data_IF_358837185378
#
_entry.id   IF_358837185378
#
_cell.length_a   1.000
_cell.length_b   1.000
_cell.length_c   1.000
_cell.angle_alpha   90.00
_cell.angle_beta   90.00
_cell.angle_gamma   90.00
#
_symmetry.space_group_name_H-M   'P 1'
#
loop_
_entity.id
_entity.type
_entity.pdbx_description
1 polymer ?
#
# COMPACT_ATOMS: atom_id res chain seq x y z
N UNK A 1 36.83 5.12 -21.03
CA UNK A 1 36.20 4.26 -20.25
C UNK A 1 34.99 3.82 -21.22
N UNK A 2 35.13 2.86 -22.65
CA UNK A 2 34.31 1.88 -23.17
C UNK A 2 32.74 1.47 -22.46
N UNK A 3 31.82 2.16 -22.51
CA UNK A 3 30.48 1.45 -22.27
C UNK A 3 30.50 -0.26 -23.14
N UNK A 4 30.61 -1.22 -22.41
CA UNK A 4 30.21 -2.32 -23.15
C UNK A 4 29.22 -2.38 -23.63
N UNK A 5 29.25 -2.69 -24.66
CA UNK A 5 27.92 -2.75 -25.78
C UNK A 5 26.48 -3.61 -24.96
N UNK A 6 25.60 -2.67 -24.87
CA UNK A 6 24.28 -3.30 -25.10
C UNK A 6 24.01 -4.89 -25.49
N UNK A 7 23.88 -5.67 -25.06
CA UNK A 7 24.36 -7.08 -25.64
C UNK A 7 22.64 -7.19 -26.87
N UNK A 8 23.24 -7.83 -28.20
CA UNK A 8 22.43 -8.04 -29.53
C UNK A 8 21.39 -9.00 -29.14
N UNK A 9 20.84 -9.19 -27.99
CA UNK A 9 19.75 -10.24 -27.00
C UNK A 9 18.76 -10.20 -26.73
N UNK A 10 18.03 -9.21 -28.11
CA UNK A 10 16.46 -8.57 -28.19
C UNK A 10 15.70 -9.82 -29.19
N UNK A 11 15.89 -11.45 -28.78
CA UNK A 11 14.45 -12.03 -29.92
C UNK A 11 14.19 -13.42 -28.65
N UNK A 12 12.88 -13.82 -28.60
CA UNK A 12 12.15 -14.67 -27.38
C UNK A 12 12.32 -16.45 -28.54
N UNK A 13 12.41 -17.04 -27.48
CA UNK A 13 12.62 -17.65 -26.61
C UNK A 13 13.95 -17.14 -26.36
N UNK A 14 14.21 -17.35 -24.86
CA UNK A 14 15.67 -16.58 -24.49
C UNK A 14 16.74 -17.90 -23.85
N UNK A 15 16.73 -18.92 -24.48
CA UNK A 15 17.45 -19.78 -24.12
C UNK A 15 19.17 -19.89 -25.01
N UNK A 16 20.25 -19.42 -23.81
CA UNK A 16 21.50 -19.30 -24.78
C UNK A 16 21.93 -20.75 -24.26
N UNK A 17 22.51 -21.31 -25.70
CA UNK A 17 22.84 -21.98 -26.37
C UNK A 17 23.68 -23.18 -25.09
N UNK A 18 23.46 -24.32 -24.53
CA UNK A 18 23.99 -25.09 -23.85
C UNK A 18 25.68 -25.07 -24.07
N UNK A 19 26.59 -24.54 -22.96
CA UNK A 19 27.60 -24.43 -23.29
C UNK A 19 28.68 -22.97 -23.25
N UNK A 20 27.78 -22.20 -22.75
CA UNK A 20 28.80 -20.78 -22.39
C UNK A 20 28.95 -21.25 -20.83
N UNK A 21 30.30 -21.22 -20.69
CA UNK A 21 30.91 -21.54 -19.92
C UNK A 21 30.68 -20.23 -18.69
N UNK A 22 30.35 -20.03 -17.90
CA UNK A 22 30.40 -18.96 -16.53
C UNK A 22 31.37 -18.90 -16.22
N UNK A 23 32.74 -17.99 -16.55
CA UNK A 23 34.02 -18.07 -16.07
C UNK A 23 33.37 -17.42 -14.66
N UNK A 24 33.98 -17.85 -13.54
CA UNK A 24 34.04 -17.16 -12.20
C UNK A 24 34.22 -15.86 -12.50
N UNK A 25 33.22 -15.01 -12.04
CA UNK A 25 33.90 -13.08 -12.56
C UNK A 25 34.39 -13.01 -10.80
N UNK A 26 36.09 -12.59 -11.51
CA UNK A 26 37.26 -12.07 -10.35
C UNK A 26 36.03 -11.40 -9.30
N UNK A 27 35.79 -12.25 -7.91
CA UNK A 27 35.67 -11.24 -6.56
C UNK A 27 36.63 -10.00 -6.27
N UNK A 28 35.77 -9.00 -6.42
CA UNK A 28 36.76 -7.45 -5.77
C UNK A 28 36.95 -7.66 -4.70
N UNK A 29 38.32 -7.11 -3.81
CA UNK A 29 38.54 -7.44 -2.49
C UNK A 29 38.10 -5.68 -2.48
N UNK A 30 37.91 -5.58 -0.78
CA UNK A 30 36.95 -4.56 0.20
C UNK A 30 38.04 -3.61 -0.42
N UNK A 31 37.70 -2.16 -0.59
CA UNK A 31 38.74 -0.81 -0.45
C UNK A 31 38.88 -0.11 1.16
N UNK A 32 38.74 -1.18 2.00
CA UNK A 32 39.37 -0.75 2.95
C UNK A 32 41.04 -1.01 3.90
N UNK A 33 41.86 -0.29 3.92
CA UNK A 33 42.60 -0.41 3.59
C UNK A 33 43.31 -1.59 5.16
N UNK A 34 43.90 -2.69 5.00
CA UNK A 34 44.01 -4.10 5.70
C UNK A 34 43.04 -4.53 5.33
N UNK A 35 41.72 -4.88 4.90
CA UNK A 35 41.19 -5.58 4.85
C UNK A 35 40.71 -6.46 3.24
N UNK A 36 41.00 -7.63 3.97
CA UNK A 36 41.35 -8.97 2.05
C UNK A 36 39.70 -9.98 2.24
N UNK A 37 38.46 -9.10 2.83
CA UNK A 37 37.77 -9.82 2.40
C UNK A 37 36.93 -9.42 0.92
N UNK A 38 35.61 -9.78 0.49
CA UNK A 38 35.07 -9.73 -0.47
C UNK A 38 34.50 -8.28 -0.48
N UNK A 39 34.44 -7.40 -1.51
CA UNK A 39 33.87 -6.09 -1.31
C UNK A 39 32.52 -6.26 -2.51
N UNK A 40 31.47 -6.68 -2.10
CA UNK A 40 30.36 -6.97 -2.23
C UNK A 40 29.41 -5.75 -2.12
N UNK A 41 29.87 -5.19 -1.05
CA UNK A 41 28.50 -3.44 -1.19
C UNK A 41 28.97 -2.37 -1.66
N UNK A 42 28.56 -2.23 -2.62
CA UNK A 42 28.93 -1.15 -3.23
C UNK A 42 28.07 0.42 -2.42
N UNK A 43 28.88 1.10 -1.63
CA UNK A 43 28.86 2.83 -1.49
C UNK A 43 28.92 4.04 -1.92
N UNK A 44 28.49 5.07 -2.15
CA UNK A 44 28.91 6.36 -2.78
C UNK A 44 30.14 7.06 -2.46
N UNK A 45 30.68 7.63 -3.05
CA UNK A 45 31.81 8.03 -2.30
C UNK A 45 31.37 9.61 -2.00
N UNK A 46 30.45 10.66 -2.98
CA UNK A 46 29.88 11.60 -2.67
C UNK A 46 28.45 11.40 -2.58
N UNK A 47 27.90 12.31 -2.60
CA UNK A 47 26.19 12.45 -2.51
C UNK A 47 25.96 12.64 -3.65
N UNK A 48 26.50 12.88 -4.61
CA UNK A 48 26.17 13.32 -5.65
C UNK A 48 27.67 12.89 -7.03
N UNK A 49 28.25 11.89 -7.13
CA UNK A 49 29.18 11.03 -7.91
C UNK A 49 28.59 9.90 -7.88
N UNK A 50 28.88 9.72 -9.35
CA UNK A 50 28.32 8.37 -9.43
C UNK A 50 29.82 7.20 -9.01
N UNK A 51 30.97 7.68 -8.39
CA UNK A 51 31.80 7.28 -8.12
C UNK A 51 31.64 6.25 -6.72
N UNK A 52 32.09 4.87 -6.34
CA UNK A 52 31.98 4.13 -5.59
C UNK A 52 33.29 3.34 -5.12
N UNK A 53 33.00 3.18 -3.28
CA UNK A 53 33.78 2.28 -3.20
C UNK A 53 33.03 0.96 -2.54
N UNK A 54 34.31 -0.10 -2.79
CA UNK A 54 33.83 -1.09 -2.50
C UNK A 54 34.20 -2.29 -1.48
N UNK A 55 33.00 -2.14 -0.38
CA UNK A 55 33.12 -2.46 0.99
C UNK A 55 32.97 -4.24 1.00
N UNK A 56 32.94 -4.74 2.11
CA UNK A 56 32.87 -6.13 3.24
C UNK A 56 31.42 -5.77 3.55
N UNK A 57 30.62 -6.48 3.91
CA UNK A 57 29.49 -6.45 4.67
C UNK A 57 29.18 -5.16 6.38
N UNK A 58 30.70 -5.85 6.95
CA UNK A 58 31.30 -4.71 8.14
C UNK A 58 31.24 -3.40 7.85
N UNK A 59 31.94 -3.21 6.93
CA UNK A 59 32.70 -1.85 6.46
C UNK A 59 31.63 -1.30 5.93
N UNK A 60 30.84 -1.61 5.19
CA UNK A 60 29.46 -1.16 4.25
C UNK A 60 28.46 -0.14 5.77
N UNK A 61 29.18 -1.52 6.77
CA UNK A 61 27.94 -0.90 7.52
C UNK A 61 28.69 0.37 9.09
N UNK A 62 29.94 0.57 8.53
CA UNK A 62 29.82 1.34 9.69
C UNK A 62 30.31 2.59 8.40
N UNK A 63 30.72 2.34 7.22
CA UNK A 63 30.25 3.58 6.17
C UNK A 63 29.24 3.98 6.05
N UNK A 64 27.95 3.33 6.16
CA UNK A 64 26.55 3.73 6.30
C UNK A 64 26.00 4.71 7.53
N UNK A 65 26.69 4.20 8.53
CA UNK A 65 26.27 4.66 9.95
C UNK A 65 27.29 6.42 10.33
N UNK A 66 28.22 6.16 9.38
CA UNK A 66 28.91 7.98 9.11
C UNK A 66 28.61 8.66 8.15
N UNK A 67 27.95 7.99 7.34
CA UNK A 67 27.35 8.90 6.11
C UNK A 67 26.33 9.62 6.11
N UNK A 68 26.54 10.98 6.04
CA UNK A 68 25.60 12.37 6.08
C UNK A 68 25.22 12.30 4.84
N UNK A 69 24.16 12.18 4.48
CA UNK A 69 23.82 12.66 2.73
C UNK A 69 23.45 13.84 2.92
N UNK A 70 23.72 14.69 3.50
CA UNK A 70 23.40 16.50 3.87
C UNK A 70 25.06 16.80 4.14
N UNK A 71 25.82 16.01 3.82
CA UNK A 71 27.67 16.63 4.15
C UNK A 71 27.46 17.80 3.24
N UNK A 72 27.99 18.79 3.77
CA UNK A 72 28.29 20.32 2.83
C UNK A 72 26.95 20.77 2.30
N UNK A 73 25.69 20.51 2.44
CA UNK A 73 24.69 21.36 2.26
C UNK A 73 24.60 22.90 3.47
N UNK A 74 24.14 23.92 3.21
CA UNK A 74 23.51 24.79 4.63
C UNK A 74 22.23 24.14 4.78
N UNK A 75 22.18 24.33 5.96
CA UNK A 75 20.68 24.19 6.93
C UNK A 75 19.56 24.51 5.88
N UNK A 76 18.98 25.57 5.06
CA UNK A 76 18.71 26.19 4.55
C UNK A 76 18.23 25.40 3.46
N UNK A 77 19.22 24.96 2.85
CA UNK A 77 19.29 24.10 1.44
C UNK A 77 18.71 22.50 1.72
N UNK A 78 18.84 22.18 2.95
CA UNK A 78 18.85 20.82 3.59
C UNK A 78 17.48 20.86 3.66
N UNK A 79 16.75 21.54 4.60
CA UNK A 79 15.23 22.06 4.41
C UNK A 79 14.47 21.93 3.78
N UNK A 80 15.07 22.72 2.28
CA UNK A 80 14.46 22.98 1.03
C UNK A 80 14.50 21.31 0.45
N UNK A 81 15.78 20.91 -0.03
CA UNK A 81 15.72 19.13 -0.31
C UNK A 81 14.85 18.59 0.29
N UNK A 82 14.25 18.78 1.82
CA UNK A 82 13.71 17.92 2.54
C UNK A 82 12.03 18.05 2.34
N UNK A 83 11.80 19.37 2.28
CA UNK A 83 10.43 19.54 1.41
C UNK A 83 10.03 19.45 0.41
N UNK A 84 11.42 19.51 -0.65
CA UNK A 84 10.81 18.72 -2.08
C UNK A 84 10.66 17.38 -2.21
N UNK A 85 11.49 16.64 -1.61
CA UNK A 85 11.11 15.22 -1.59
C UNK A 85 9.97 14.79 -1.10
N UNK A 86 9.29 15.73 0.24
CA UNK A 86 8.30 15.44 1.02
C UNK A 86 7.28 15.41 0.27
N UNK A 87 7.58 16.64 -1.04
CA UNK A 87 6.22 16.54 -1.74
C UNK A 87 6.21 15.68 -2.82
N UNK A 88 7.19 14.64 -3.16
CA UNK A 88 7.04 14.50 -4.17
C UNK A 88 6.76 12.72 -3.78
N UNK A 89 7.30 12.51 -2.30
CA UNK A 89 6.83 11.16 -1.87
C UNK A 89 5.44 11.18 -1.18
N UNK A 90 4.96 12.73 -0.90
CA UNK A 90 3.65 12.72 -0.54
C UNK A 90 2.45 12.82 -1.43
N UNK A 91 2.77 11.88 -3.15
CA UNK A 91 1.96 11.63 -4.00
C UNK A 91 1.22 10.81 -4.11
N UNK A 92 1.97 9.80 -3.22
CA UNK A 92 1.80 8.22 -2.28
C UNK A 92 0.43 7.93 -0.94
N UNK A 93 1.64 9.22 -0.12
CA UNK A 93 0.68 9.23 0.89
C UNK A 93 -0.95 10.15 0.84
N UNK A 94 -1.72 9.46 0.71
CA UNK A 94 -3.25 9.42 0.89
C UNK A 94 -3.87 11.34 0.26
N UNK A 95 -4.21 10.86 -1.28
CA UNK A 95 -5.28 11.99 -1.66
C UNK A 95 -5.95 12.20 -0.51
N UNK A 96 -5.63 13.81 0.13
CA UNK A 96 -6.44 14.81 0.94
C UNK A 96 -7.94 14.68 0.26
N UNK A 97 -8.44 14.05 -0.66
CA UNK A 97 -9.54 13.80 -0.84
C UNK A 97 -10.41 13.16 -0.02
N UNK A 98 -9.54 11.89 1.25
CA UNK A 98 -10.48 11.56 2.12
C UNK A 98 -10.90 12.47 3.43
N UNK A 99 -10.41 13.79 3.24
CA UNK A 99 -10.77 15.21 4.40
C UNK A 99 -12.18 15.43 4.42
N UNK A 100 -13.18 15.38 3.35
CA UNK A 100 -14.14 16.37 3.08
C UNK A 100 -15.37 15.74 2.87
N UNK A 101 -15.36 15.14 4.10
CA UNK A 101 -16.79 15.03 4.46
C UNK A 101 -16.81 14.58 6.35
N UNK A 102 -18.06 14.69 7.15
CA UNK A 102 -18.31 14.51 8.57
C UNK A 102 -18.94 12.80 8.28
N UNK A 103 -19.41 12.70 9.46
CA UNK A 103 -19.71 10.97 9.94
C UNK A 103 -20.22 10.09 8.83
N UNK A 104 -20.34 10.54 7.62
CA UNK A 104 -20.93 9.77 6.13
C UNK A 104 -19.73 9.85 5.03
N UNK A 105 -18.39 10.21 4.73
CA UNK A 105 -18.03 10.62 3.64
C UNK A 105 -17.11 9.97 3.47
N UNK A 106 -16.66 9.04 2.44
CA UNK A 106 -16.00 8.76 1.22
C UNK A 106 -15.57 7.38 1.14
N UNK A 107 -15.91 6.06 2.24
CA UNK A 107 -15.62 4.91 2.41
C UNK A 107 -16.35 4.19 2.41
N UNK A 108 -17.55 4.52 1.69
CA UNK A 108 -18.33 3.37 1.79
C UNK A 108 -17.96 2.19 0.31
N UNK A 109 -17.74 0.81 0.52
CA UNK A 109 -17.78 -0.13 -0.32
C UNK A 109 -19.36 -0.15 -1.28
N UNK A 110 -18.54 -0.14 -2.36
CA UNK A 110 -19.67 -0.49 -3.56
C UNK A 110 -20.91 -1.50 -3.19
N UNK A 111 -20.68 -2.64 -2.45
CA UNK A 111 -21.61 -3.26 -2.13
C UNK A 111 -22.32 -2.45 -0.61
N UNK A 112 -21.75 -1.90 -0.02
CA UNK A 112 -22.57 -1.01 1.06
C UNK A 112 -23.47 0.03 0.28
N UNK A 113 -22.98 0.91 -0.66
CA UNK A 113 -24.12 1.95 -1.21
C UNK A 113 -25.00 0.53 -1.86
N UNK A 114 -25.26 -0.42 -2.61
CA UNK A 114 -25.85 -1.33 -2.90
C UNK A 114 -27.20 -1.65 -1.73
N UNK A 115 -26.75 -1.76 -0.53
CA UNK A 115 -27.21 -1.91 0.71
C UNK A 115 -28.08 -1.43 0.68
N UNK A 116 -27.53 0.64 1.08
CA UNK A 116 -28.40 0.86 1.56
C UNK A 116 -29.48 1.27 0.48
N UNK A 117 -29.07 1.13 -1.17
CA UNK A 117 -30.62 1.41 -1.69
C UNK A 117 -31.30 0.35 -1.18
N UNK A 118 -30.86 -0.61 -1.34
CA UNK A 118 -31.81 -1.92 -0.99
C UNK A 118 -32.64 -2.05 0.66
N UNK A 119 -32.74 -0.28 1.28
CA UNK A 119 -33.09 -0.38 2.94
C UNK A 119 -33.65 0.75 2.39
N UNK A 120 -34.09 1.09 1.15
CA UNK A 120 -34.33 2.87 0.46
C UNK A 120 -33.71 3.68 1.56
N UNK A 121 -32.31 3.87 1.75
CA UNK A 121 -31.75 4.81 2.46
C UNK A 121 -30.93 5.70 1.52
N UNK A 122 -30.58 6.84 2.26
CA UNK A 122 -29.48 7.72 1.83
C UNK A 122 -28.11 7.30 2.02
N UNK A 123 -26.98 7.85 1.26
CA UNK A 123 -25.66 7.22 1.34
C UNK A 123 -25.14 7.31 2.61
N UNK A 124 -25.29 8.95 3.66
CA UNK A 124 -24.80 9.06 4.92
C UNK A 124 -25.97 8.58 5.56
N UNK A 125 -26.76 7.72 5.36
CA UNK A 125 -27.48 6.98 6.45
C UNK A 125 -26.62 6.55 8.08
N UNK A 126 -27.28 6.37 9.05
CA UNK A 126 -26.69 6.41 10.20
C UNK A 126 -26.92 4.91 10.48
N UNK A 127 -26.39 4.27 11.09
CA UNK A 127 -26.39 2.63 11.33
C UNK A 127 -28.11 2.40 12.34
N UNK A 128 -28.37 3.71 12.77
CA UNK A 128 -29.34 3.88 13.55
C UNK A 128 -31.06 3.66 12.65
N UNK A 129 -30.86 4.60 11.66
CA UNK A 129 -31.34 4.56 10.41
C UNK A 129 -31.15 3.28 9.67
N UNK A 130 -30.55 2.49 9.54
CA UNK A 130 -30.15 1.04 8.82
C UNK A 130 -31.02 0.41 9.51
N UNK A 131 -31.07 -0.29 10.98
CA UNK A 131 -31.51 -0.73 12.06
C UNK A 131 -33.78 -0.66 11.87
N UNK A 132 -33.45 1.06 11.78
CA UNK A 132 -35.01 1.26 11.96
C UNK A 132 -35.62 1.14 9.99
N UNK A 133 -34.57 1.59 9.34
CA UNK A 133 -35.63 0.55 7.98
C UNK A 133 -35.97 -0.57 7.43
N UNK A 134 -34.92 -1.70 7.97
CA UNK A 134 -34.69 -2.77 8.06
C UNK A 134 -36.14 -3.37 9.13
N UNK A 135 -36.30 -2.91 10.07
CA UNK A 135 -37.54 -3.59 11.27
C UNK A 135 -38.45 -2.99 9.72
N UNK A 136 -38.94 -2.07 9.46
CA UNK A 136 -39.66 -1.36 8.65
C UNK A 136 -40.18 -2.92 7.99
N UNK A 137 -38.85 -2.71 6.95
CA UNK A 137 -39.43 -3.91 5.75
C UNK A 137 -39.69 -5.46 5.75
N UNK A 138 -38.48 -5.62 6.93
CA UNK A 138 -38.74 -7.17 7.45
C UNK A 138 -40.30 -7.29 7.80
N UNK A 139 -40.50 -6.67 8.30
CA UNK A 139 -42.04 -6.49 8.66
C UNK A 139 -43.39 -6.79 7.41
N UNK A 140 -43.15 -5.87 6.37
CA UNK A 140 -43.65 -5.40 5.36
C UNK A 140 -43.96 -6.72 4.07
N UNK A 141 -42.56 -7.49 4.19
CA UNK A 141 -42.25 -8.61 3.47
C UNK A 141 -41.78 -10.09 3.85
N UNK A 142 -42.61 -10.13 5.81
CA UNK A 142 -42.40 -11.07 6.07
C UNK A 142 -43.15 -12.26 5.32
N UNK A 143 -42.69 -13.26 5.47
CA UNK A 143 -43.43 -14.66 5.10
C UNK A 143 -44.74 -14.98 5.60
N UNK A 144 -44.97 -14.73 7.15
CA UNK A 144 -45.74 -14.63 7.87
C UNK A 144 -47.06 -14.02 7.27
N UNK A 145 -46.56 -12.35 7.29
CA UNK A 145 -47.60 -11.44 6.83
C UNK A 145 -48.08 -11.77 5.00
N UNK A 146 -47.01 -12.35 4.24
CA UNK A 146 -47.34 -12.39 2.53
C UNK A 146 -46.78 -14.10 2.37
N UNK A 147 -47.82 -14.61 2.88
CA UNK A 147 -47.58 -16.32 2.94
C UNK A 147 -47.65 -16.21 1.18
N UNK A 148 -46.90 -17.33 0.98
CA UNK A 148 -46.69 -17.72 -1.09
C UNK A 148 -46.20 -16.41 -1.68
N UNK A 149 -46.32 -15.51 -1.28
CA UNK A 149 -45.56 -14.15 -2.24
C UNK A 149 -44.32 -14.61 -2.78
N UNK A 150 -44.10 -14.80 -3.76
CA UNK A 150 -42.62 -15.55 -4.56
C UNK A 150 -41.97 -14.11 -4.81
N UNK A 151 -42.39 -12.54 -4.64
CA UNK A 151 -41.38 -11.30 -5.04
C UNK A 151 -41.46 -10.97 -3.78
N UNK A 152 -42.80 -11.19 -2.20
CA UNK A 152 -41.49 -10.51 -1.12
C UNK A 152 -40.58 -11.79 -0.34
N UNK A 153 -40.80 -12.49 -1.05
CA UNK A 153 -39.62 -13.89 -0.30
C UNK A 153 -38.50 -13.42 -0.90
N UNK A 154 -38.09 -12.53 -2.10
CA UNK A 154 -37.09 -12.50 -3.15
C UNK A 154 -36.61 -11.24 -2.47
N UNK A 155 -37.63 -10.07 -2.12
CA UNK A 155 -37.58 -8.88 -1.32
C UNK A 155 -36.78 -9.19 0.01
N UNK A 156 -37.66 -9.96 0.84
CA UNK A 156 -37.22 -10.47 2.21
C UNK A 156 -35.92 -10.60 2.24
N UNK A 157 -35.20 -12.34 1.28
CA UNK A 157 -33.88 -12.31 1.09
C UNK A 157 -32.70 -10.89 0.91
N UNK A 158 -33.32 -10.18 0.04
CA UNK A 158 -32.62 -9.08 -0.60
C UNK A 158 -32.35 -8.07 0.66
N UNK A 159 -33.14 -8.27 1.57
CA UNK A 159 -33.29 -6.96 2.76
C UNK A 159 -32.56 -7.69 3.81
N UNK A 160 -31.94 -9.26 3.79
CA UNK A 160 -31.40 -9.94 5.02
C UNK A 160 -30.29 -9.66 4.50
N UNK A 161 -29.45 -9.61 3.11
CA UNK A 161 -28.80 -10.01 2.60
C UNK A 161 -27.88 -8.17 2.98
N UNK A 162 -28.96 -7.30 2.35
CA UNK A 162 -28.15 -6.02 2.44
C UNK A 162 -28.43 -5.48 4.30
N UNK A 163 -28.86 -5.96 5.39
CA UNK A 163 -28.61 -5.86 6.45
C UNK A 163 -27.35 -6.04 7.10
N UNK A 164 -26.95 -7.65 6.25
CA UNK A 164 -25.79 -8.36 7.05
C UNK A 164 -24.74 -7.37 6.25
N UNK A 165 -24.60 -6.90 5.33
CA UNK A 165 -23.11 -5.64 5.10
C UNK A 165 -22.96 -5.11 5.36
N UNK A 166 -24.12 -4.28 5.55
CA UNK A 166 -24.17 -3.18 6.37
C UNK A 166 -23.61 -3.34 7.94
N UNK A 167 -23.97 -4.50 9.04
CA UNK A 167 -24.20 -4.88 10.00
C UNK A 167 -22.64 -5.30 10.49
N UNK A 168 -22.08 -5.81 9.12
CA UNK A 168 -20.85 -6.33 8.91
C UNK A 168 -19.04 -5.30 8.66
N UNK A 169 -20.12 -4.41 7.71
CA UNK A 169 -19.10 -2.85 7.66
C UNK A 169 -19.11 -2.04 9.19
N UNK A 170 -19.97 -2.29 10.00
CA UNK A 170 -20.27 -1.08 10.78
C UNK A 170 -19.03 -2.37 12.14
N UNK A 171 -19.25 -3.29 12.36
CA UNK A 171 -18.49 -4.12 13.08
C UNK A 171 -16.55 -3.80 12.98
N UNK A 172 -16.82 -3.78 11.53
CA UNK A 172 -15.57 -3.59 11.11
C UNK A 172 -14.65 -2.19 11.35
N UNK A 173 -15.49 -1.06 11.55
CA UNK A 173 -15.21 0.56 11.53
C UNK A 173 -15.23 0.45 13.19
N UNK A 174 -16.26 -0.42 14.11
CA UNK A 174 -16.31 -0.33 15.82
C UNK A 174 -15.13 -1.25 16.32
N UNK A 175 -14.58 -2.28 15.43
CA UNK A 175 -13.98 -3.18 15.42
C UNK A 175 -12.66 -2.61 16.63
N UNK A 176 -12.78 -3.46 17.84
CA UNK A 176 -11.35 -2.30 18.98
C UNK A 176 -10.50 -3.79 18.96
N UNK A 177 -9.42 -3.98 19.23
CA UNK A 177 -8.25 -4.67 19.83
C UNK A 177 -8.80 -5.12 21.15
N UNK A 178 -8.79 -6.67 21.93
CA UNK A 178 -8.92 -6.37 23.62
C UNK A 178 -7.89 -5.89 24.04
N UNK A 179 -7.73 -4.95 24.49
CA UNK A 179 -6.25 -4.28 25.54
C UNK A 179 -6.06 -2.71 25.36
N UNK A 180 -7.01 -1.95 24.16
CA UNK A 180 -6.97 -0.86 24.15
C UNK A 180 -7.67 -0.23 25.33
N UNK A 181 -7.16 0.09 26.05
CA UNK A 181 -7.86 1.44 26.74
C UNK A 181 -7.77 2.54 26.97
N UNK A 182 -9.57 3.27 27.06
CA UNK A 182 -9.81 4.76 26.30
C UNK A 182 -8.92 5.51 26.99
#
# INVERSE_FOLDING_TARGET
MSRNGRSNDWGFPRWRSYGASREAQAVRGCDRFGCDQPGNCPAPKSPNSPERWYFCPEHAGEYNRNWDYFQGLDDEERAKREHDERRDAGGFQSSAYHGWGGPGDGNRSRDELHALQALELEDDADFEAVKKSWRRLAKEFHPDVKPGDAKAAVQFQTIQAAYEVLRAAEERRTWKPRGAVD
#
